data_IF_546080424776
#
_entry.id   IF_546080424776
#
_cell.length_a   1.000
_cell.length_b   1.000
_cell.length_c   1.000
_cell.angle_alpha   90.00
_cell.angle_beta   90.00
_cell.angle_gamma   90.00
#
_symmetry.space_group_name_H-M   'P 1'
#
loop_
_entity.id
_entity.type
_entity.pdbx_description
1 polymer ?
#
# COMPACT_ATOMS: atom_id res chain seq x y z
N UNK A 1 -20.00 17.31 23.35
CA UNK A 1 -18.63 16.13 23.38
C UNK A 1 -18.03 15.80 22.30
N UNK A 2 -16.71 16.02 21.80
CA UNK A 2 -16.16 16.00 20.98
C UNK A 2 -16.20 14.26 20.63
N UNK A 3 -16.05 13.42 19.73
CA UNK A 3 -16.06 12.22 19.56
C UNK A 3 -14.72 11.82 19.65
N UNK A 4 -14.15 11.21 20.60
CA UNK A 4 -12.87 10.60 20.95
C UNK A 4 -12.43 9.99 19.46
N UNK A 5 -10.98 10.57 19.56
CA UNK A 5 -10.36 10.55 18.12
C UNK A 5 -9.96 8.63 17.99
N UNK A 6 -10.49 8.06 16.66
CA UNK A 6 -10.32 6.75 16.64
C UNK A 6 -8.84 6.47 16.16
N UNK A 7 -7.99 5.18 17.21
CA UNK A 7 -6.43 4.64 16.59
C UNK A 7 -6.41 3.87 15.11
N UNK A 8 -6.29 4.39 14.42
CA UNK A 8 -6.01 3.67 12.84
C UNK A 8 -4.96 2.83 12.44
N UNK A 9 -4.80 1.51 12.66
CA UNK A 9 -3.53 0.51 12.94
C UNK A 9 -3.56 0.98 11.23
N UNK A 10 -2.01 0.40 10.40
CA UNK A 10 -2.32 -0.04 9.29
C UNK A 10 -1.65 -1.01 8.85
N UNK A 11 -2.04 -1.83 8.72
CA UNK A 11 -1.24 -3.70 7.96
C UNK A 11 -0.94 -3.01 6.25
N UNK A 12 0.16 -3.05 6.11
CA UNK A 12 0.93 -2.79 4.65
C UNK A 12 1.68 -3.50 4.28
N UNK A 13 1.64 -4.10 2.71
CA UNK A 13 2.39 -4.97 2.18
C UNK A 13 3.73 -3.92 2.32
N UNK A 14 5.06 -5.01 2.25
CA UNK A 14 6.40 -4.48 2.56
C UNK A 14 7.10 -5.13 3.50
N UNK A 15 8.52 -4.98 4.22
CA UNK A 15 9.24 -5.36 4.90
C UNK A 15 9.98 -4.46 5.84
N UNK A 16 10.03 -4.97 6.87
CA UNK A 16 10.66 -3.88 7.66
C UNK A 16 11.86 -3.69 7.04
N UNK A 17 12.40 -2.30 6.50
CA UNK A 17 14.02 -2.53 6.39
C UNK A 17 14.58 -2.43 7.40
N UNK A 18 15.93 -2.44 7.64
CA UNK A 18 16.78 -2.32 8.59
C UNK A 18 16.86 -1.04 8.81
N UNK A 19 16.77 -0.38 10.25
CA UNK A 19 16.07 0.92 10.86
C UNK A 19 17.08 1.58 9.77
N UNK A 20 17.05 2.97 9.40
CA UNK A 20 17.83 3.85 7.88
C UNK A 20 18.97 4.22 9.16
N UNK A 21 19.85 5.30 8.71
CA UNK A 21 20.68 5.81 9.60
C UNK A 21 20.32 6.74 10.74
N UNK A 22 18.71 6.99 10.18
CA UNK A 22 18.03 7.93 10.87
C UNK A 22 16.89 6.93 12.11
N UNK A 23 17.39 5.80 12.18
CA UNK A 23 16.40 5.05 13.01
C UNK A 23 14.93 4.94 12.66
N UNK A 24 14.38 5.54 11.67
CA UNK A 24 13.43 5.48 11.57
C UNK A 24 12.93 4.46 10.52
N UNK A 25 11.51 3.76 10.51
CA UNK A 25 11.15 3.30 10.14
C UNK A 25 10.64 3.34 8.83
N UNK A 26 11.11 2.82 7.64
CA UNK A 26 10.62 3.67 6.37
C UNK A 26 9.36 3.81 5.72
N UNK A 27 8.06 2.54 5.99
CA UNK A 27 7.11 2.34 5.76
C UNK A 27 6.05 3.48 6.66
N UNK A 28 6.56 3.95 7.84
CA UNK A 28 6.33 5.15 8.88
C UNK A 28 6.35 6.34 8.04
N UNK A 29 7.59 6.81 7.53
CA UNK A 29 7.90 7.75 6.73
C UNK A 29 7.00 7.54 5.57
N UNK A 30 7.16 6.52 4.31
CA UNK A 30 6.29 6.90 3.31
C UNK A 30 4.55 7.33 3.76
N UNK A 31 4.37 6.29 5.30
CA UNK A 31 2.65 6.31 4.99
C UNK A 31 2.17 7.58 5.43
N UNK A 32 2.99 8.40 6.89
CA UNK A 32 2.32 8.99 7.43
C UNK A 32 3.59 10.26 7.45
N UNK A 33 4.52 10.59 6.89
CA UNK A 33 5.08 11.71 6.41
C UNK A 33 5.35 12.16 5.19
N UNK A 34 5.28 11.46 4.12
CA UNK A 34 4.74 11.65 2.75
C UNK A 34 3.16 11.45 2.25
N UNK A 35 2.77 10.45 2.00
CA UNK A 35 1.35 10.06 1.35
C UNK A 35 0.42 10.48 2.33
N UNK A 36 0.33 10.31 3.57
CA UNK A 36 -0.32 10.70 4.75
C UNK A 36 -0.65 12.25 4.88
N UNK A 37 0.69 12.69 4.63
CA UNK A 37 0.40 14.41 4.80
C UNK A 37 0.07 14.89 3.52
N UNK A 38 0.76 14.39 2.55
CA UNK A 38 -0.04 14.89 1.41
C UNK A 38 -1.46 14.73 1.18
N UNK A 39 -2.16 14.04 1.50
CA UNK A 39 -3.52 13.52 1.24
C UNK A 39 -3.99 13.90 2.54
N UNK A 40 -3.53 14.77 3.58
CA UNK A 40 -4.02 14.91 5.16
C UNK A 40 -4.81 13.94 5.52
N UNK A 41 -4.56 12.90 5.48
CA UNK A 41 -4.64 11.67 6.01
C UNK A 41 -4.98 11.43 7.83
N UNK A 42 -5.65 10.98 8.46
CA UNK A 42 -5.06 10.11 9.84
C UNK A 42 -3.70 9.46 10.01
N UNK A 43 -3.48 10.04 11.00
CA UNK A 43 -1.78 9.26 11.34
C UNK A 43 -2.50 7.62 11.69
N UNK A 44 -1.47 7.29 10.86
CA UNK A 44 -1.34 5.24 10.98
C UNK A 44 -0.30 5.64 12.55
N UNK A 45 -1.30 4.64 13.57
CA UNK A 45 -0.44 4.13 14.60
C UNK A 45 -0.95 2.87 15.00
N UNK A 46 -0.66 2.01 15.15
CA UNK A 46 0.82 1.47 14.54
C UNK A 46 0.65 1.22 13.15
N UNK A 47 1.99 1.63 12.73
CA UNK A 47 2.25 0.78 11.19
C UNK A 47 3.11 -0.86 11.00
N UNK A 48 2.43 -1.64 10.41
CA UNK A 48 2.63 -3.30 10.44
C UNK A 48 2.77 -3.22 8.79
N UNK A 49 3.92 -4.12 8.66
CA UNK A 49 4.31 -4.73 7.34
C UNK A 49 3.33 -6.06 7.63
N UNK A 50 3.18 -6.24 6.18
CA UNK A 50 2.70 -7.44 6.22
C UNK A 50 3.47 -7.95 4.68
N UNK A 51 3.04 -9.03 4.10
CA UNK A 51 3.12 -9.95 2.86
C UNK A 51 1.90 -10.54 2.63
N UNK A 52 1.41 -10.79 1.37
CA UNK A 52 0.54 -11.50 0.40
C UNK A 52 0.56 -12.67 1.02
N UNK A 53 1.17 -13.26 2.08
CA UNK A 53 1.58 -14.60 2.88
C UNK A 53 0.25 -14.84 3.87
N UNK A 54 0.10 -13.16 4.65
CA UNK A 54 -0.78 -13.55 5.68
C UNK A 54 -1.96 -13.22 5.29
N UNK A 55 -2.22 -13.15 4.32
CA UNK A 55 -3.54 -12.65 3.51
C UNK A 55 -3.94 -13.96 2.81
N UNK A 56 -3.07 -14.81 2.39
CA UNK A 56 -2.87 -16.09 1.57
C UNK A 56 -3.51 -17.38 2.81
N UNK A 57 -2.84 -17.06 4.44
CA UNK A 57 -2.74 -17.91 4.99
C UNK A 57 -4.21 -18.08 5.92
N UNK A 58 -4.78 -17.05 5.73
CA UNK A 58 -6.67 -17.01 5.76
C UNK A 58 -7.20 -18.12 5.41
N UNK A 59 -7.18 -18.42 3.47
CA UNK A 59 -7.68 -19.21 3.18
C UNK A 59 -7.80 -20.73 3.90
N UNK A 60 -8.75 -21.43 4.23
CA UNK A 60 -8.48 -22.80 4.82
C UNK A 60 -8.25 -23.71 3.07
N UNK A 61 -8.53 -23.59 2.12
CA UNK A 61 -8.12 -24.19 0.96
C UNK A 61 -7.11 -23.98 0.22
N UNK A 62 -6.18 -23.08 0.93
CA UNK A 62 -4.60 -22.87 0.95
C UNK A 62 -3.61 -23.29 2.15
N UNK A 63 -3.87 -24.05 2.48
CA UNK A 63 -3.47 -24.16 3.79
C UNK A 63 -1.80 -23.70 3.77
N UNK A 64 -1.05 -23.25 4.89
CA UNK A 64 0.65 -23.17 4.38
C UNK A 64 1.29 -24.24 4.33
N UNK A 65 2.43 -24.40 3.04
CA UNK A 65 2.95 -25.32 2.79
C UNK A 65 4.53 -24.94 3.47
N UNK A 66 4.56 -25.92 4.87
CA UNK A 66 5.59 -25.80 5.86
C UNK A 66 5.67 -24.37 6.55
N UNK A 67 5.58 -25.17 8.31
CA UNK A 67 5.84 -24.29 9.46
C UNK A 67 5.56 -22.87 9.40
N UNK A 68 4.02 -23.02 9.69
CA UNK A 68 3.18 -21.46 10.45
C UNK A 68 3.34 -20.25 9.66
N UNK A 69 2.80 -20.38 8.71
CA UNK A 69 2.52 -18.55 8.18
C UNK A 69 1.58 -18.18 9.11
N UNK A 70 1.96 -17.31 10.13
CA UNK A 70 1.02 -16.20 10.49
C UNK A 70 0.05 -15.80 10.01
N UNK A 71 -1.63 -15.73 9.92
CA UNK A 71 -2.31 -15.59 9.39
C UNK A 71 -3.11 -14.18 9.70
N UNK A 72 -3.24 -13.19 8.74
CA UNK A 72 -3.31 -11.65 9.19
C UNK A 72 -4.26 -11.55 10.30
N UNK A 73 -5.43 -12.08 10.44
CA UNK A 73 -6.27 -12.15 11.82
C UNK A 73 -5.78 -12.77 12.84
N UNK A 74 -4.79 -13.46 13.07
CA UNK A 74 -3.49 -13.66 14.30
C UNK A 74 -2.70 -12.39 14.37
N UNK A 75 -2.18 -12.23 12.94
CA UNK A 75 -1.33 -10.73 13.61
C UNK A 75 -2.07 -9.87 14.49
N UNK A 76 -3.42 -9.13 13.88
CA UNK A 76 -4.78 -8.69 14.15
C UNK A 76 -4.40 -8.76 15.37
N UNK A 77 -5.29 -9.49 15.81
CA UNK A 77 -5.09 -10.22 17.39
C UNK A 77 -3.75 -9.59 18.55
N UNK A 78 -2.40 -10.06 17.97
CA UNK A 78 -1.54 -9.93 18.71
C UNK A 78 -1.04 -8.26 18.75
N UNK A 79 -1.44 -7.83 17.63
CA UNK A 79 -0.52 -6.30 17.49
C UNK A 79 -2.31 -5.79 18.66
N UNK A 80 -3.14 -6.08 18.63
CA UNK A 80 -4.31 -5.58 19.32
C UNK A 80 -4.35 -5.47 20.93
N UNK A 81 -3.64 -6.55 21.50
CA UNK A 81 -3.22 -7.18 22.56
C UNK A 81 -1.92 -5.81 23.06
N UNK A 82 -0.75 -5.73 22.13
CA UNK A 82 0.33 -5.23 22.31
C UNK A 82 0.18 -3.60 22.13
N UNK A 83 -0.83 -3.33 21.32
CA UNK A 83 -0.92 -1.96 21.00
C UNK A 83 -2.40 -1.77 20.69
N UNK A 84 -3.39 -1.18 21.31
CA UNK A 84 -4.98 -0.90 21.03
C UNK A 84 -5.27 -0.36 19.93
N UNK A 85 -6.05 -0.56 19.18
CA UNK A 85 -6.09 0.35 18.10
C UNK A 85 -8.00 0.28 18.03
N UNK A 86 -8.36 0.93 16.94
CA UNK A 86 -10.23 1.17 16.95
C UNK A 86 -10.51 0.80 15.54
N UNK A 87 -9.81 1.06 13.99
CA UNK A 87 -9.77 0.91 13.14
C UNK A 87 -8.81 0.25 12.33
N UNK A 88 -8.90 -1.17 11.74
CA UNK A 88 -7.56 -1.45 10.81
C UNK A 88 -7.69 -0.89 9.28
N UNK A 89 -6.80 -0.64 8.62
CA UNK A 89 -6.53 -0.27 7.21
C UNK A 89 -5.78 -1.62 6.80
N UNK A 90 -5.85 -2.08 6.05
CA UNK A 90 -5.05 -3.04 5.42
C UNK A 90 -5.30 -3.03 3.81
N UNK A 91 -3.47 -2.54 3.62
CA UNK A 91 -2.80 -2.37 2.00
C UNK A 91 -2.29 -3.22 1.73
N UNK A 92 -2.23 -3.44 0.13
CA UNK A 92 -1.81 -4.90 -0.26
C UNK A 92 -1.70 -4.66 -1.71
N UNK A 93 -0.78 -5.11 -2.55
CA UNK A 93 -0.52 -5.29 -4.11
C UNK A 93 -1.88 -6.07 -4.38
N UNK A 94 -2.40 -5.71 -5.17
CA UNK A 94 -2.81 -6.10 -6.02
C UNK A 94 -2.16 -7.73 -7.44
N UNK A 95 -0.95 -7.37 -7.62
CA UNK A 95 -0.03 -8.61 -8.49
C UNK A 95 0.64 -8.77 -7.09
N UNK A 96 1.22 -10.25 -7.01
CA UNK A 96 0.27 -11.08 -7.49
C UNK A 96 -0.65 -11.32 -7.21
N UNK A 97 -1.97 -12.08 -7.56
CA UNK A 97 -2.61 -12.41 -7.26
C UNK A 97 -3.33 -12.87 -6.29
N UNK A 98 -3.74 -13.17 -5.23
CA UNK A 98 -4.48 -13.79 -3.87
C UNK A 98 -4.46 -15.46 -4.41
N UNK A 99 -5.41 -15.49 -5.20
CA UNK A 99 -5.82 -16.80 -5.63
C UNK A 99 -5.35 -17.04 -7.49
N UNK A 100 -4.43 -17.94 -7.17
CA UNK A 100 -3.82 -17.89 -8.68
C UNK A 100 -4.49 -18.35 -9.56
N UNK A 101 -6.06 -19.03 -9.23
CA UNK A 101 -6.62 -19.75 -9.58
C UNK A 101 -8.24 -18.87 -10.18
N UNK A 102 -8.03 -18.03 -9.35
CA UNK A 102 -9.05 -17.64 -9.36
C UNK A 102 -8.93 -15.96 -10.04
N UNK A 103 -10.41 -15.08 -10.47
CA UNK A 103 -10.24 -14.22 -11.42
C UNK A 103 -9.44 -13.20 -10.51
N UNK A 104 -8.17 -12.25 -11.41
CA UNK A 104 -7.42 -11.17 -11.04
C UNK A 104 -8.43 -10.31 -10.84
N UNK A 105 -9.07 -10.02 -9.46
CA UNK A 105 -9.58 -8.39 -9.48
C UNK A 105 -9.90 -7.96 -8.49
N UNK A 106 -9.40 -6.73 -8.05
CA UNK A 106 -9.69 -6.12 -6.60
C UNK A 106 -10.71 -6.47 -5.98
N UNK A 107 -12.34 -6.43 -6.38
CA UNK A 107 -13.25 -6.81 -6.24
C UNK A 107 -13.51 -8.48 -5.29
N UNK A 108 -13.20 -9.20 -6.06
CA UNK A 108 -12.77 -10.74 -5.30
C UNK A 108 -11.67 -10.82 -4.09
N UNK A 109 -10.83 -9.98 -4.40
CA UNK A 109 -10.05 -9.80 -3.37
C UNK A 109 -10.21 -9.17 -1.61
N UNK A 110 -11.04 -8.29 -2.12
CA UNK A 110 -11.63 -7.37 -1.17
C UNK A 110 -12.95 -7.97 -0.37
N UNK A 111 -13.35 -8.75 -1.25
CA UNK A 111 -14.83 -10.08 -0.42
C UNK A 111 -14.09 -10.79 0.13
N UNK A 112 -13.37 -11.55 0.16
CA UNK A 112 -12.45 -12.58 0.50
C UNK A 112 -11.65 -12.14 1.72
N UNK A 113 -11.16 -11.13 2.17
CA UNK A 113 -10.82 -10.39 2.75
C UNK A 113 -11.51 -10.07 3.91
N UNK A 114 -13.56 -9.99 3.60
CA UNK A 114 -14.00 -9.94 4.84
C UNK A 114 -14.94 -11.29 4.95
N UNK A 115 -15.10 -12.27 4.15
CA UNK A 115 -15.01 -13.71 4.40
C UNK A 115 -14.18 -14.26 5.64
N UNK A 116 -12.94 -14.46 5.78
CA UNK A 116 -12.40 -14.98 6.06
C UNK A 116 -11.97 -14.36 7.69
N UNK A 117 -11.89 -12.59 7.51
CA UNK A 117 -12.02 -12.27 8.89
C UNK A 117 -13.44 -12.67 9.44
N UNK A 118 -14.43 -12.83 8.78
CA UNK A 118 -15.86 -13.25 9.48
C UNK A 118 -15.92 -14.51 10.28
N UNK A 119 -15.06 -15.08 9.22
CA UNK A 119 -15.05 -16.92 10.09
C UNK A 119 -13.98 -16.93 11.19
N UNK A 120 -13.26 -15.54 11.17
CA UNK A 120 -12.02 -16.08 12.35
C UNK A 120 -12.55 -16.52 13.63
N UNK A 121 -11.71 -17.69 14.06
CA UNK A 121 -12.39 -17.91 15.56
C UNK A 121 -11.11 -16.72 16.55
N UNK A 122 -10.20 -16.11 16.16
CA UNK A 122 -9.20 -15.98 17.30
C UNK A 122 -9.84 -13.96 17.25
N UNK A 123 -9.95 -13.45 16.11
CA UNK A 123 -10.45 -12.08 16.27
C UNK A 123 -11.74 -11.63 17.27
N UNK A 124 -11.50 -10.47 18.26
CA UNK A 124 -12.65 -10.24 18.82
C UNK A 124 -13.91 -10.19 18.10
N UNK A 125 -15.12 -10.33 19.13
CA UNK A 125 -16.62 -10.02 18.71
C UNK A 125 -16.86 -9.21 17.48
N UNK A 126 -16.42 -7.59 17.91
CA UNK A 126 -16.36 -6.73 17.45
C UNK A 126 -16.12 -6.47 16.23
N UNK A 127 -14.98 -6.82 15.69
CA UNK A 127 -14.19 -7.06 14.54
C UNK A 127 -14.79 -8.31 13.88
N UNK A 128 -14.97 -9.25 14.21
CA UNK A 128 -16.05 -10.62 13.47
C UNK A 128 -17.12 -9.65 12.47
N UNK A 129 -18.40 -9.16 14.13
CA UNK A 129 -19.24 -8.80 13.54
C UNK A 129 -19.36 -7.32 12.48
N UNK A 130 -18.45 -6.73 12.36
CA UNK A 130 -17.80 -5.57 11.84
C UNK A 130 -17.88 -6.44 10.04
N UNK A 131 -16.76 -7.09 10.42
CA UNK A 131 -16.63 -7.89 8.85
C UNK A 131 -17.51 -8.65 8.35
N UNK A 132 -18.43 -9.37 9.11
CA UNK A 132 -19.69 -10.00 8.30
C UNK A 132 -20.53 -9.14 8.08
N UNK A 133 -20.59 -7.79 8.93
CA UNK A 133 -21.65 -6.79 7.96
C UNK A 133 -21.18 -6.67 6.69
N UNK A 134 -19.71 -6.21 6.48
CA UNK A 134 -19.22 -5.92 5.39
C UNK A 134 -18.97 -6.86 4.25
N UNK A 135 -18.96 -8.40 4.36
CA UNK A 135 -18.91 -9.49 3.72
C UNK A 135 -20.49 -9.17 2.80
N UNK A 136 -21.13 -9.53 4.14
CA UNK A 136 -22.87 -9.49 3.53
C UNK A 136 -23.36 -8.65 2.84
N UNK A 137 -22.94 -7.06 2.77
CA UNK A 137 -23.08 -5.91 2.53
C UNK A 137 -22.10 -5.88 1.18
N UNK A 138 -21.39 -6.29 1.11
CA UNK A 138 -20.31 -6.61 0.06
C UNK A 138 -20.77 -7.74 -1.31
N UNK A 139 -21.14 -8.96 -0.63
CA UNK A 139 -21.51 -10.42 -1.18
C UNK A 139 -22.93 -9.94 -2.11
N UNK A 140 -23.84 -9.30 -1.43
CA UNK A 140 -25.29 -8.84 -2.30
C UNK A 140 -25.13 -7.97 -3.03
N UNK A 141 -24.23 -7.30 -3.34
CA UNK A 141 -24.05 -6.33 -4.60
C UNK A 141 -23.79 -7.27 -5.72
N UNK A 142 -24.68 -6.40 -7.02
CA UNK A 142 -24.93 -6.84 -8.35
C UNK A 142 -23.18 -6.31 -9.27
N UNK A 143 -22.69 -5.26 -8.69
CA UNK A 143 -21.09 -4.95 -8.71
C UNK A 143 -20.32 -3.48 -8.00
N UNK A 144 -19.35 -3.71 -8.41
CA UNK A 144 -18.71 -2.73 -7.13
C UNK A 144 -18.91 -1.17 -7.39
N UNK A 145 -19.04 -0.68 -8.38
CA UNK A 145 -19.79 0.52 -8.69
C UNK A 145 -21.49 0.77 -7.95
N UNK A 146 -22.03 -0.21 -7.62
CA UNK A 146 -23.12 -0.03 -6.64
C UNK A 146 -23.33 0.30 -5.23
N UNK A 147 -22.14 0.69 -4.89
CA UNK A 147 -21.73 1.23 -3.44
C UNK A 147 -23.09 2.62 -2.88
N UNK A 148 -23.63 2.64 -2.11
CA UNK A 148 -24.50 3.17 -1.91
C UNK A 148 -23.97 3.97 -0.80
N UNK A 149 -23.09 3.83 -0.12
CA UNK A 149 -21.75 4.83 0.27
C UNK A 149 -20.90 4.50 0.94
N UNK A 150 -20.10 5.61 1.56
CA UNK A 150 -18.34 5.33 1.59
C UNK A 150 -18.42 4.24 3.46
N UNK A 151 -17.93 3.49 3.68
CA UNK A 151 -17.49 3.22 4.84
C UNK A 151 -17.22 4.11 6.45
N UNK A 152 -18.07 4.59 6.93
CA UNK A 152 -17.70 5.46 8.12
C UNK A 152 -16.93 4.78 8.74
N UNK A 153 -16.05 5.75 9.69
CA UNK A 153 -15.21 5.12 10.09
C UNK A 153 -15.58 4.94 11.39
N UNK A 154 -15.23 3.46 12.42
CA UNK A 154 -15.77 3.07 13.33
C UNK A 154 -15.06 1.80 14.62
N UNK A 155 -15.24 1.68 15.26
CA UNK A 155 -14.32 1.00 16.10
C UNK A 155 -15.13 -0.68 15.38
N UNK A 156 -13.89 -1.55 15.20
CA UNK A 156 -14.12 -2.81 14.92
C UNK A 156 -13.77 -3.04 13.43
N UNK A 157 -13.61 -1.62 12.89
CA UNK A 157 -13.45 -1.57 11.27
C UNK A 157 -12.49 -2.59 10.97
N UNK A 158 -12.20 -2.62 9.39
CA UNK A 158 -11.66 -3.31 8.36
C UNK A 158 -11.54 -2.63 7.60
N UNK A 159 -10.73 -1.66 6.76
CA UNK A 159 -10.62 -0.47 5.68
C UNK A 159 -9.37 -2.06 4.61
N UNK A 160 -10.08 -1.83 3.09
CA UNK A 160 -8.91 -2.55 2.43
C UNK A 160 -9.14 -1.53 1.40
N UNK A 161 -7.47 -1.31 1.68
CA UNK A 161 -6.65 -0.91 0.29
C UNK A 161 -5.97 -1.42 -0.60
N UNK A 162 -6.60 -1.73 -1.58
CA UNK A 162 -5.59 -2.95 -2.89
C UNK A 162 -4.84 -1.44 -3.86
N UNK A 163 -3.95 -1.75 -3.56
CA UNK A 163 -3.09 -1.15 -4.92
C UNK A 163 -2.99 -1.56 -5.99
N UNK A 164 -3.59 -1.14 -7.04
CA UNK A 164 -3.21 -1.78 -8.51
C UNK A 164 -2.41 -1.12 -9.26
N UNK A 165 -1.63 -1.87 -10.30
CA UNK A 165 -1.62 -3.39 -9.46
C UNK A 165 -0.58 -3.10 -8.76
N UNK A 166 0.62 -2.47 -8.01
CA UNK A 166 1.63 -1.81 -7.02
C UNK A 166 1.70 -0.82 -6.53
N UNK A 167 2.18 -0.82 -5.61
CA UNK A 167 2.37 0.85 -5.22
C UNK A 167 3.33 1.41 -5.89
N UNK A 168 4.42 1.06 -6.48
CA UNK A 168 5.19 1.58 -7.50
C UNK A 168 5.15 2.22 -8.77
N UNK A 169 3.01 1.62 -9.09
CA UNK A 169 2.34 2.42 -9.88
C UNK A 169 2.37 3.92 -10.04
N UNK A 170 2.29 4.30 -8.89
CA UNK A 170 2.26 5.92 -8.17
C UNK A 170 3.69 6.56 -8.73
N UNK A 171 4.97 6.27 -8.64
CA UNK A 171 6.36 6.85 -8.54
C UNK A 171 6.41 6.67 -10.46
N UNK A 172 5.32 6.16 -11.16
CA UNK A 172 6.31 5.60 -12.53
C UNK A 172 5.17 6.56 -13.80
N UNK A 173 4.34 7.50 -12.95
CA UNK A 173 3.67 8.65 -13.79
C UNK A 173 4.04 9.56 -14.59
N UNK A 174 4.94 10.15 -14.08
CA UNK A 174 5.46 10.76 -14.50
C UNK A 174 7.04 10.76 -14.71
N UNK A 175 7.53 10.30 -16.11
CA UNK A 175 8.76 10.21 -16.52
C UNK A 175 9.98 11.31 -16.04
N UNK A 176 9.55 12.34 -16.87
CA UNK A 176 10.37 13.09 -16.42
C UNK A 176 10.44 14.51 -14.86
N UNK A 177 9.05 13.76 -14.27
CA UNK A 177 9.91 14.16 -12.89
C UNK A 177 10.41 13.03 -12.10
N UNK A 178 10.50 12.23 -12.53
CA UNK A 178 11.56 11.05 -12.11
C UNK A 178 12.92 11.36 -12.54
N UNK A 179 13.22 11.49 -13.99
CA UNK A 179 14.63 12.22 -14.23
C UNK A 179 14.94 13.47 -13.05
N UNK A 180 14.11 14.21 -12.94
CA UNK A 180 14.65 15.37 -12.35
C UNK A 180 14.78 15.14 -10.98
N UNK A 181 13.79 14.04 -10.32
CA UNK A 181 14.30 13.29 -9.04
C UNK A 181 15.78 12.90 -8.91
N UNK A 182 16.02 12.24 -10.13
CA UNK A 182 17.38 11.43 -10.12
C UNK A 182 18.88 12.16 -10.08
N UNK A 183 18.08 13.65 -10.74
CA UNK A 183 19.26 14.39 -11.04
C UNK A 183 19.48 14.53 -12.84
N UNK A 184 19.08 13.49 -13.36
CA UNK A 184 19.21 13.84 -15.04
C UNK A 184 18.64 14.66 -15.78
N UNK A 185 19.21 15.35 -16.68
CA UNK A 185 18.99 16.01 -17.69
C UNK A 185 18.21 15.08 -19.07
N UNK A 186 18.71 14.04 -19.34
CA UNK A 186 18.65 13.73 -20.79
C UNK A 186 18.51 11.91 -20.20
N UNK A 187 17.89 10.74 -20.37
CA UNK A 187 17.57 9.66 -20.16
C UNK A 187 18.84 9.15 -20.56
N UNK A 188 19.58 8.10 -19.54
CA UNK A 188 20.80 7.20 -19.73
C UNK A 188 20.84 6.14 -20.60
N UNK A 189 21.86 5.63 -21.20
CA UNK A 189 21.75 4.45 -21.46
C UNK A 189 21.38 3.40 -20.89
N UNK A 190 20.44 2.73 -21.12
CA UNK A 190 19.47 1.94 -20.40
C UNK A 190 18.36 1.83 -19.96
N UNK A 191 17.93 3.63 -19.84
CA UNK A 191 16.71 3.80 -19.67
C UNK A 191 15.41 3.38 -20.04
N UNK A 192 14.22 3.06 -19.45
CA UNK A 192 13.00 2.63 -20.21
C UNK A 192 12.78 3.20 -20.74
N UNK A 193 12.50 2.86 -22.24
CA UNK A 193 11.39 3.51 -23.41
C UNK A 193 9.64 3.28 -22.99
N UNK A 194 9.13 2.62 -22.21
CA UNK A 194 8.17 2.03 -22.15
C UNK A 194 7.58 1.73 -21.05
N UNK A 195 5.80 1.75 -20.32
CA UNK A 195 6.00 1.47 -19.30
C UNK A 195 5.08 2.89 -18.38
N UNK A 196 6.27 3.83 -18.62
CA UNK A 196 5.88 5.17 -18.11
C UNK A 196 4.44 5.74 -17.89
N UNK A 197 3.99 6.35 -17.47
CA UNK A 197 2.49 6.64 -16.99
C UNK A 197 1.30 5.69 -17.52
N UNK A 198 1.55 4.37 -17.59
CA UNK A 198 0.95 3.59 -18.20
C UNK A 198 0.14 2.59 -16.88
N UNK A 199 -1.15 3.06 -16.96
CA UNK A 199 -1.89 2.52 -15.49
C UNK A 199 -2.26 0.80 -15.91
N UNK A 200 -2.11 0.50 -16.78
CA UNK A 200 -1.92 -1.26 -17.18
C UNK A 200 -0.75 -1.57 -17.02
N UNK A 201 0.07 -1.26 -16.78
CA UNK A 201 1.88 -1.83 -16.22
C UNK A 201 1.69 -2.57 -15.31
N UNK A 202 1.35 -3.72 -15.04
CA UNK A 202 1.75 -4.99 -13.91
C UNK A 202 2.52 -4.89 -12.70
N UNK A 203 4.09 -4.49 -13.11
CA UNK A 203 4.81 -4.54 -12.61
C UNK A 203 5.81 -3.48 -13.22
N UNK A 204 5.54 -2.00 -12.53
CA UNK A 204 6.54 -1.25 -12.93
C UNK A 204 7.56 -1.38 -12.25
N UNK A 205 7.73 -1.80 -11.20
CA UNK A 205 8.48 -2.31 -10.09
C UNK A 205 9.58 -2.84 -11.29
N UNK A 206 9.43 -3.66 -11.84
CA UNK A 206 10.59 -4.82 -12.61
C UNK A 206 10.81 -4.14 -13.61
N UNK A 207 9.99 -3.53 -14.81
CA UNK A 207 9.60 -2.93 -15.66
C UNK A 207 10.43 -1.79 -15.72
N UNK A 208 9.74 -0.79 -15.36
CA UNK A 208 10.20 0.99 -15.01
C UNK A 208 11.42 0.82 -13.96
N UNK A 209 11.39 1.03 -12.67
CA UNK A 209 11.86 1.59 -11.40
C UNK A 209 13.26 0.81 -11.99
N UNK A 210 13.03 -0.82 -11.98
CA UNK A 210 14.39 -1.30 -12.03
C UNK A 210 15.54 -1.13 -12.95
N UNK A 211 15.44 -1.07 -14.32
CA UNK A 211 15.85 -0.28 -15.56
C UNK A 211 16.53 1.26 -15.43
N UNK A 212 15.58 1.70 -14.93
CA UNK A 212 15.63 2.91 -14.83
C UNK A 212 16.74 3.53 -13.70
N UNK A 213 17.04 2.96 -12.26
CA UNK A 213 17.71 2.71 -11.81
C UNK A 213 19.13 1.59 -11.82
N UNK A 214 18.88 0.80 -12.82
CA UNK A 214 20.16 -0.04 -13.30
C UNK A 214 21.00 0.81 -14.09
N UNK A 215 20.53 1.87 -14.70
CA UNK A 215 20.58 2.63 -15.82
C UNK A 215 22.36 3.96 -14.98
N UNK A 216 21.74 4.09 -14.21
CA UNK A 216 22.45 4.73 -13.01
C UNK A 216 23.62 4.60 -12.72
N UNK A 217 23.66 3.52 -13.34
CA UNK A 217 24.90 2.89 -12.39
C UNK A 217 25.93 2.69 -13.87
N UNK A 218 25.27 3.15 -14.69
CA UNK A 218 26.04 2.98 -16.41
C UNK A 218 26.78 4.12 -16.45
N UNK A 219 26.60 5.56 -15.69
CA UNK A 219 26.96 6.65 -16.11
C UNK A 219 27.87 7.08 -15.65
N UNK A 220 28.98 7.91 -16.21
CA UNK A 220 29.97 8.42 -15.75
C UNK A 220 30.20 9.92 -15.93
N UNK A 221 29.95 11.51 -15.15
CA UNK A 221 30.28 10.92 -13.69
C UNK A 221 28.76 9.96 -12.92
N UNK A 222 28.68 9.25 -11.98
CA UNK A 222 27.41 8.74 -11.28
C UNK A 222 27.10 9.59 -10.67
N UNK A 223 25.31 9.23 -10.71
CA UNK A 223 24.27 10.92 -10.24
C UNK A 223 25.29 10.53 -8.67
N UNK A 224 24.90 11.78 -7.98
CA UNK A 224 25.01 11.44 -6.04
C UNK A 224 23.71 10.88 -5.85
N UNK A 225 22.87 10.85 -6.50
CA UNK A 225 21.28 10.15 -5.74
C UNK A 225 22.29 8.25 -5.49
N UNK A 226 23.20 8.16 -5.97
CA UNK A 226 23.41 6.57 -5.93
C UNK A 226 23.70 6.36 -4.38
N UNK A 227 24.54 7.60 -3.91
CA UNK A 227 25.28 7.55 -2.87
C UNK A 227 24.30 8.07 -1.56
N UNK A 228 23.35 8.27 -2.27
CA UNK A 228 22.02 8.82 -0.90
C UNK A 228 21.11 7.23 -0.47
N UNK A 229 20.63 6.63 -1.42
CA UNK A 229 19.84 5.34 -1.44
C UNK A 229 20.99 4.32 -1.98
N UNK A 230 21.78 3.90 -1.34
CA UNK A 230 22.58 2.97 -1.18
C UNK A 230 22.29 1.61 -1.82
N UNK A 231 22.09 1.07 -2.90
CA UNK A 231 21.97 -0.15 -3.61
C UNK A 231 21.18 -0.31 -4.56
N UNK A 232 20.28 -0.85 -4.94
CA UNK A 232 19.62 -1.39 -6.56
C UNK A 232 17.78 -1.25 -5.93
N UNK A 233 16.94 -1.36 -6.69
CA UNK A 233 15.95 -1.65 -6.35
C UNK A 233 15.24 -2.58 -5.75
N UNK A 234 16.17 -3.47 -6.31
CA UNK A 234 15.86 -5.09 -5.39
C UNK A 234 15.91 -5.24 -3.93
N UNK A 235 16.62 -5.07 -3.72
CA UNK A 235 17.40 -4.83 -2.27
C UNK A 235 17.11 -3.85 -1.67
N UNK A 236 16.68 -2.84 -2.36
CA UNK A 236 16.74 -1.28 -1.36
C UNK A 236 15.42 -0.67 -2.12
N UNK A 237 14.01 -1.60 -1.93
CA UNK A 237 13.39 -1.10 -2.82
C UNK A 237 12.28 -0.17 -1.99
N UNK A 238 12.18 -0.44 -0.59
CA UNK A 238 11.65 0.54 0.23
C UNK A 238 12.13 2.06 0.26
N UNK A 239 13.45 2.22 0.18
CA UNK A 239 14.69 2.98 0.35
C UNK A 239 14.15 4.02 -1.33
N UNK A 240 14.17 3.18 -2.43
CA UNK A 240 13.75 3.96 -3.42
C UNK A 240 12.55 4.62 -3.24
N UNK A 241 11.50 3.65 -3.17
CA UNK A 241 10.35 4.01 -2.94
C UNK A 241 10.04 5.00 -2.35
N UNK A 242 10.92 5.47 -1.26
CA UNK A 242 10.59 6.76 0.03
C UNK A 242 11.14 7.85 -0.50
N UNK A 243 12.28 7.71 -1.39
CA UNK A 243 13.24 8.53 -2.19
C UNK A 243 12.00 9.09 -3.26
N UNK A 244 12.15 8.60 -4.32
CA UNK A 244 11.13 8.86 -5.24
C UNK A 244 9.71 9.27 -5.08
N UNK A 245 9.37 8.60 -4.07
CA UNK A 245 7.67 9.53 -3.36
C UNK A 245 8.32 10.69 -2.87
N UNK A 246 9.21 11.67 -2.10
CA UNK A 246 9.43 12.75 -1.72
C UNK A 246 9.77 13.62 -2.42
N UNK A 247 10.38 13.16 -3.62
CA UNK A 247 10.94 13.97 -4.31
C UNK A 247 9.74 14.48 -5.57
N UNK A 248 8.63 13.57 -5.65
CA UNK A 248 8.04 13.67 -6.71
C UNK A 248 6.75 14.57 -5.81
N UNK A 249 6.47 14.29 -4.85
CA UNK A 249 5.40 15.01 -4.03
C UNK A 249 6.04 16.29 -2.93
N UNK A 250 7.65 16.98 -3.23
CA UNK A 250 8.21 17.87 -2.91
C UNK A 250 7.80 19.19 -4.71
N UNK A 251 8.20 18.00 -5.96
CA UNK A 251 7.93 18.44 -7.34
C UNK A 251 6.56 18.47 -7.98
N UNK A 252 5.71 20.19 -7.89
CA UNK A 252 4.80 21.05 -8.30
C UNK A 252 3.71 20.10 -9.59
N UNK A 253 4.81 19.95 -10.11
CA UNK A 253 3.93 19.15 -11.51
C UNK A 253 4.05 17.68 -11.30
N UNK A 254 4.66 16.81 -10.43
CA UNK A 254 4.63 15.42 -10.51
C UNK A 254 3.40 15.18 -9.01
N UNK A 255 3.47 16.44 -8.19
CA UNK A 255 2.50 15.73 -7.12
C UNK A 255 1.41 16.29 -7.35
N UNK A 256 0.77 17.09 -8.38
CA UNK A 256 -0.59 17.00 -9.07
C UNK A 256 -0.89 15.33 -9.70
N UNK A 257 -0.07 15.16 -10.54
CA UNK A 257 0.15 13.61 -11.00
C UNK A 257 -0.26 12.58 -9.60
N UNK A 258 0.86 12.35 -9.23
CA UNK A 258 0.50 11.37 -8.28
C UNK A 258 -0.60 11.64 -6.96
N UNK A 259 -1.31 13.19 -6.41
CA UNK A 259 -1.87 12.57 -5.69
C UNK A 259 -3.73 12.58 -6.59
N UNK A 260 -3.17 12.80 -8.00
CA UNK A 260 -4.56 11.83 -8.88
C UNK A 260 -4.51 10.41 -8.97
N UNK A 261 -3.56 9.94 -8.77
CA UNK A 261 -3.27 8.44 -8.83
C UNK A 261 -4.60 7.68 -8.05
N UNK A 262 -5.26 6.47 -8.41
CA UNK A 262 -5.91 5.81 -8.38
C UNK A 262 -5.77 4.94 -6.57
N UNK A 263 -4.44 5.37 -6.27
CA UNK A 263 -3.83 4.77 -5.13
C UNK A 263 -4.64 6.08 -3.83
N UNK A 264 -3.92 7.38 -4.35
CA UNK A 264 -3.71 8.53 -3.49
C UNK A 264 -5.56 8.78 -3.59
N UNK A 265 -6.10 8.75 -4.92
CA UNK A 265 -7.50 8.77 -4.45
C UNK A 265 -8.58 8.27 -3.26
N UNK A 266 -8.29 6.55 -3.46
CA UNK A 266 -8.65 5.16 -2.21
C UNK A 266 -8.37 5.78 -0.84
N UNK A 267 -7.51 6.10 -0.93
CA UNK A 267 -7.14 6.51 0.34
C UNK A 267 -8.04 7.54 0.92
N UNK A 268 -8.19 8.80 -0.31
CA UNK A 268 -8.58 9.95 0.40
C UNK A 268 -10.52 9.29 0.29
N UNK A 269 -10.86 9.26 -0.18
CA UNK A 269 -12.22 8.25 -0.10
C UNK A 269 -12.41 7.39 0.71
N UNK A 270 -11.65 6.69 1.37
CA UNK A 270 -11.10 6.10 2.83
C UNK A 270 -11.31 6.34 3.63
N UNK A 271 -10.09 7.31 3.64
CA UNK A 271 -9.61 8.28 5.07
C UNK A 271 -9.70 9.40 5.54
N UNK A 272 -10.10 10.06 4.11
CA UNK A 272 -9.60 11.74 4.08
C UNK A 272 -10.59 12.26 4.67
N UNK A 273 -10.99 13.43 5.22
CA UNK A 273 -11.45 14.56 6.02
C UNK A 273 -12.78 14.55 5.02
N UNK A 274 -14.05 13.99 5.95
CA UNK A 274 -15.47 14.45 5.47
C UNK A 274 -15.95 15.65 6.01
N UNK A 275 -16.05 16.48 4.41
CA UNK A 275 -16.97 17.59 4.83
C UNK A 275 -18.15 16.86 5.24
N UNK A 276 -18.63 17.52 6.66
CA UNK A 276 -19.59 17.19 6.95
C UNK A 276 -20.88 18.28 5.93
N UNK A 277 -21.38 17.85 5.06
CA UNK A 277 -22.24 18.44 4.29
C UNK A 277 -23.34 18.23 4.96
#
# INVERSE_FOLDING_TARGET
MSLPKLRVALFVEGSYSPPTRRGADTLGVIWNEHLGKALKLPRFDPIIPISKTHLVAMDPANPPMSGAGERLDQLMVRVLAQKPFDVAVVAWDLSPSWNPKGPFCRWFETVDLYKFLSASEDLPDIWREKARQRFQDLSSRPAPSYRKRLPLLAPGMVLPVCMEPLFEGLLVQDEAAVRRALGLKRAPVGWPRAGWADARERRPDLKVLTPAIASLWHMNPRPEVLRKVRGDMKTHKSDWGEFLLRELLADHQARAVVLAHFISRRLLELLGPRSHS
#
